data_IF_300958660252
#
_entry.id   IF_300958660252
#
_cell.length_a   1.000
_cell.length_b   1.000
_cell.length_c   1.000
_cell.angle_alpha   90.00
_cell.angle_beta   90.00
_cell.angle_gamma   90.00
#
_symmetry.space_group_name_H-M   'P 1'
#
loop_
_entity.id
_entity.type
_entity.pdbx_description
1 polymer ?
#
# COMPACT_ATOMS: atom_id res chain seq x y z
N UNK A 1 22.54 24.12 -7.46
CA UNK A 1 21.32 23.46 -7.59
C UNK A 1 20.39 23.26 -6.76
N UNK A 2 19.17 23.61 -6.19
CA UNK A 2 17.95 22.95 -5.56
C UNK A 2 17.49 21.72 -5.70
N UNK A 3 17.71 20.51 -4.89
CA UNK A 3 16.94 19.05 -5.28
C UNK A 3 15.34 19.52 -5.22
N UNK A 4 14.38 19.01 -6.22
CA UNK A 4 13.35 19.34 -6.39
C UNK A 4 12.75 18.61 -5.01
N UNK A 5 11.42 18.91 -4.80
CA UNK A 5 10.85 17.59 -3.87
C UNK A 5 10.58 16.19 -4.75
N UNK A 6 11.27 15.20 -3.37
CA UNK A 6 10.68 13.74 -4.25
C UNK A 6 10.18 13.32 -3.26
N UNK A 7 9.78 11.79 -3.31
CA UNK A 7 9.20 10.83 -2.48
C UNK A 7 9.39 9.71 -3.77
N UNK A 8 8.95 8.50 -2.85
CA UNK A 8 9.16 6.90 -3.12
C UNK A 8 8.07 6.46 -2.60
N UNK A 9 7.60 5.55 -3.51
CA UNK A 9 6.46 4.42 -3.17
C UNK A 9 6.94 2.98 -3.40
N UNK A 10 6.54 2.31 -2.43
CA UNK A 10 6.98 0.62 -2.46
C UNK A 10 6.23 0.15 -2.27
N UNK A 11 5.97 -0.64 -3.01
CA UNK A 11 4.93 -1.96 -3.01
C UNK A 11 5.56 -3.19 -2.27
N UNK A 12 5.46 -3.89 -1.59
CA UNK A 12 5.94 -4.84 -0.88
C UNK A 12 5.24 -6.35 -1.22
N UNK A 13 5.81 -7.30 -1.78
CA UNK A 13 5.12 -9.00 -2.07
C UNK A 13 4.49 -9.36 -0.27
N UNK A 14 4.15 -9.61 -0.38
CA UNK A 14 2.96 -10.55 0.92
C UNK A 14 2.60 -11.54 0.37
N UNK A 15 3.01 -12.55 1.22
CA UNK A 15 2.80 -14.17 1.01
C UNK A 15 2.42 -14.95 2.24
N UNK A 16 1.76 -15.98 2.44
CA UNK A 16 1.45 -16.75 3.45
C UNK A 16 1.73 -18.32 3.35
N UNK A 17 3.15 -19.07 3.18
CA UNK A 17 2.89 -20.33 3.59
C UNK A 17 2.07 -21.16 3.44
N UNK A 18 1.18 -21.19 4.52
CA UNK A 18 0.85 -22.14 5.02
C UNK A 18 -1.31 -21.64 4.87
N UNK A 19 -1.23 -21.44 3.71
CA UNK A 19 -2.61 -21.09 3.27
C UNK A 19 -2.30 -20.56 1.46
N UNK A 20 -2.93 -21.48 0.78
CA UNK A 20 -2.50 -21.87 -0.88
C UNK A 20 -3.36 -20.64 -1.64
N UNK A 21 -4.87 -20.55 -0.59
CA UNK A 21 -6.11 -19.92 -1.22
C UNK A 21 -6.04 -18.07 -0.51
N UNK A 22 -4.76 -17.73 -0.26
CA UNK A 22 -4.34 -16.61 1.20
C UNK A 22 -4.69 -15.38 0.11
N UNK A 23 -5.96 -14.79 0.59
CA UNK A 23 -6.21 -13.68 0.17
C UNK A 23 -5.16 -12.12 0.46
N UNK A 24 -4.51 -12.02 -0.93
CA UNK A 24 -3.56 -10.86 -0.56
C UNK A 24 -4.25 -9.23 0.14
N UNK A 25 -5.37 -9.14 -0.42
CA UNK A 25 -5.85 -7.78 0.14
C UNK A 25 -6.10 -8.24 1.51
N UNK A 26 -6.93 -8.87 2.08
CA UNK A 26 -7.24 -9.40 3.64
C UNK A 26 -5.69 -9.07 4.18
N UNK A 27 -4.66 -9.98 3.52
CA UNK A 27 -3.27 -10.10 4.44
C UNK A 27 -2.94 -8.74 4.67
N UNK A 28 -2.74 -7.87 3.68
CA UNK A 28 -2.24 -7.05 3.36
C UNK A 28 -3.23 -5.58 4.54
N UNK A 29 -4.06 -5.81 4.52
CA UNK A 29 -4.98 -5.05 5.32
C UNK A 29 -4.95 -5.28 7.02
N UNK A 30 -4.53 -7.06 7.10
CA UNK A 30 -4.46 -7.08 8.40
C UNK A 30 -2.91 -6.56 8.72
N UNK A 31 -2.23 -6.53 8.05
CA UNK A 31 -0.47 -6.61 8.32
C UNK A 31 -0.62 -4.95 8.71
N UNK A 32 -1.32 -3.97 8.04
CA UNK A 32 -1.71 -2.72 8.25
C UNK A 32 -1.87 -2.12 9.24
N UNK A 33 -3.21 -2.72 9.60
CA UNK A 33 -4.05 -2.76 10.77
C UNK A 33 -3.28 -3.20 12.03
N UNK A 34 -1.89 -3.61 12.18
CA UNK A 34 -0.91 -4.47 13.09
C UNK A 34 -0.21 -3.19 13.34
N UNK A 35 0.34 -2.11 12.47
CA UNK A 35 0.98 -0.70 12.65
C UNK A 35 0.72 0.45 13.75
N UNK A 36 1.35 0.68 14.95
CA UNK A 36 1.07 1.04 16.16
C UNK A 36 1.28 2.16 15.81
N UNK A 37 2.02 3.06 15.29
CA UNK A 37 2.21 4.17 14.69
C UNK A 37 0.93 4.90 14.69
N UNK A 38 0.63 5.91 15.33
CA UNK A 38 -0.94 6.85 15.07
C UNK A 38 -0.80 7.09 13.83
N UNK A 39 -1.93 7.20 13.41
CA UNK A 39 -2.28 7.55 11.96
C UNK A 39 -2.54 9.17 12.73
N UNK A 40 -2.15 10.60 11.58
CA UNK A 40 -3.05 11.74 11.88
C UNK A 40 -3.83 11.91 10.69
N UNK A 41 -4.51 11.01 10.18
CA UNK A 41 -5.20 11.18 9.16
C UNK A 41 -5.26 10.11 8.74
N UNK A 42 -6.57 9.38 8.32
CA UNK A 42 -7.13 7.82 7.76
C UNK A 42 -8.09 7.67 6.94
N UNK A 43 -7.66 8.89 5.62
CA UNK A 43 -8.67 8.91 4.77
C UNK A 43 -8.15 9.60 3.59
N UNK A 44 -7.80 8.90 2.28
CA UNK A 44 -7.55 9.38 1.44
C UNK A 44 -8.14 10.55 0.57
N UNK A 45 -7.97 11.40 -0.27
CA UNK A 45 -9.03 12.14 -0.93
C UNK A 45 -9.28 11.63 -2.50
N UNK A 46 -9.52 9.94 -2.41
CA UNK A 46 -9.94 9.15 -3.67
C UNK A 46 -11.12 9.91 -4.49
N UNK A 47 -11.85 10.79 -4.14
CA UNK A 47 -12.96 11.54 -5.13
C UNK A 47 -12.19 12.69 -5.69
N UNK A 48 -11.00 12.90 -5.86
CA UNK A 48 -10.17 13.89 -6.70
C UNK A 48 -8.83 13.33 -7.91
N UNK A 49 -9.18 12.14 -7.47
CA UNK A 49 -8.80 11.01 -9.05
C UNK A 49 -9.75 10.92 -9.87
N UNK A 50 -9.24 10.50 -10.94
CA UNK A 50 -9.67 9.54 -12.19
C UNK A 50 -8.90 9.70 -13.51
N UNK A 51 -8.51 8.56 -13.74
CA UNK A 51 -7.20 7.79 -14.73
C UNK A 51 -7.85 8.45 -15.60
N UNK A 52 -9.16 8.56 -16.50
CA UNK A 52 -9.26 9.08 -17.42
C UNK A 52 -9.05 10.56 -17.85
N UNK A 53 -8.57 11.78 -16.56
CA UNK A 53 -8.46 12.83 -16.41
C UNK A 53 -7.10 12.88 -16.91
N UNK A 54 -6.61 13.40 -17.93
CA UNK A 54 -5.63 13.72 -18.21
C UNK A 54 -4.70 14.83 -17.91
N UNK A 55 -3.79 15.34 -17.23
CA UNK A 55 -3.36 16.54 -16.85
C UNK A 55 -2.73 17.65 -18.06
N UNK A 56 -2.64 16.95 -18.97
CA UNK A 56 -2.42 17.71 -20.47
C UNK A 56 -4.04 18.30 -20.77
N UNK A 57 -5.52 17.76 -19.75
CA UNK A 57 -6.24 19.00 -19.93
C UNK A 57 -7.30 18.35 -20.55
N UNK A 58 -7.27 17.16 -21.13
CA UNK A 58 -8.14 15.80 -21.93
C UNK A 58 -8.72 14.80 -21.21
N UNK A 59 -9.80 14.46 -21.41
CA UNK A 59 -10.60 13.01 -21.02
C UNK A 59 -10.42 11.94 -22.16
N UNK A 60 -9.83 10.66 -21.47
CA UNK A 60 -9.89 9.74 -21.96
C UNK A 60 -11.06 8.99 -22.61
N UNK A 61 -11.45 8.43 -23.60
CA UNK A 61 -12.73 7.08 -23.03
C UNK A 61 -12.99 6.05 -23.00
N UNK A 62 -11.50 5.60 -22.83
CA UNK A 62 -10.94 3.98 -22.43
C UNK A 62 -9.70 4.13 -22.22
N UNK A 63 -9.01 3.40 -21.33
CA UNK A 63 -7.81 2.67 -20.70
C UNK A 63 -7.75 1.47 -21.46
N UNK A 64 -6.13 1.04 -21.30
CA UNK A 64 -6.15 -0.50 -21.90
C UNK A 64 -6.75 -1.72 -20.52
N UNK A 65 -6.26 -0.68 -19.36
CA UNK A 65 -6.63 -1.62 -18.18
C UNK A 65 -8.09 -1.32 -17.67
N UNK A 66 -8.98 -0.62 -18.52
CA UNK A 66 -10.16 -0.59 -17.94
C UNK A 66 -11.28 -1.76 -17.60
N UNK A 67 -11.02 -3.19 -18.46
CA UNK A 67 -11.85 -4.21 -18.12
C UNK A 67 -11.48 -4.62 -17.01
N UNK A 68 -10.03 -5.27 -16.98
CA UNK A 68 -9.76 -5.99 -15.89
C UNK A 68 -9.81 -5.00 -14.27
N UNK A 69 -9.55 -4.16 -14.41
CA UNK A 69 -10.11 -2.99 -13.21
C UNK A 69 -11.30 -2.79 -12.93
N UNK A 70 -12.44 -3.28 -13.78
CA UNK A 70 -14.23 -3.29 -13.95
C UNK A 70 -13.94 -4.56 -12.93
N UNK A 71 -13.56 -5.80 -13.85
CA UNK A 71 -13.54 -6.84 -12.71
C UNK A 71 -13.06 -7.85 -11.65
N UNK A 72 -12.02 -6.51 -11.51
CA UNK A 72 -11.33 -6.72 -9.84
C UNK A 72 -12.36 -5.66 -8.98
N UNK A 73 -13.05 -4.67 -9.54
CA UNK A 73 -14.30 -3.65 -8.87
C UNK A 73 -15.70 -5.07 -8.41
N UNK A 74 -16.00 -5.47 -9.52
CA UNK A 74 -16.68 -6.77 -9.41
C UNK A 74 -16.59 -7.43 -8.33
N UNK A 75 -15.20 -8.13 -7.79
CA UNK A 75 -14.94 -8.85 -7.05
C UNK A 75 -14.67 -8.48 -5.90
N UNK A 76 -14.16 -7.51 -5.51
CA UNK A 76 -14.16 -6.69 -4.14
C UNK A 76 -15.90 -6.19 -3.64
N UNK A 77 -16.44 -5.84 -4.60
CA UNK A 77 -17.98 -5.64 -4.34
C UNK A 77 -18.75 -6.90 -3.64
N UNK A 78 -18.20 -7.86 -3.54
CA UNK A 78 -18.68 -9.05 -2.71
C UNK A 78 -18.06 -9.32 -1.27
N UNK A 79 -16.82 -8.78 -0.92
CA UNK A 79 -15.99 -8.62 0.30
C UNK A 79 -17.22 -7.91 0.89
N UNK A 80 -17.12 -8.52 2.29
CA UNK A 80 -17.44 -7.82 3.35
C UNK A 80 -17.19 -6.09 3.85
N UNK A 81 -16.02 -5.90 2.45
CA UNK A 81 -15.29 -4.23 3.31
C UNK A 81 -16.16 -3.55 2.50
N UNK A 82 -15.96 -2.13 2.68
CA UNK A 82 -15.57 -0.83 1.97
C UNK A 82 -14.43 -0.69 1.18
N UNK A 83 -14.71 0.25 0.28
CA UNK A 83 -13.30 0.18 -0.83
C UNK A 83 -12.09 1.01 0.43
N UNK A 84 -12.90 2.26 1.38
CA UNK A 84 -11.82 2.53 1.85
C UNK A 84 -11.32 1.79 3.01
N UNK A 85 -12.38 0.66 3.75
CA UNK A 85 -11.84 -0.20 4.44
C UNK A 85 -10.52 -1.04 3.87
N UNK A 86 -10.65 -1.21 2.96
CA UNK A 86 -10.21 -2.39 2.11
C UNK A 86 -8.91 -1.36 1.69
N UNK A 87 -8.58 0.17 1.00
CA UNK A 87 -7.16 0.57 1.42
C UNK A 87 -6.57 0.66 2.21
N UNK A 88 -7.39 0.94 3.57
CA UNK A 88 -6.94 0.96 5.15
C UNK A 88 -5.77 1.92 4.78
N UNK A 89 -6.19 3.03 4.73
CA UNK A 89 -5.39 4.29 4.66
C UNK A 89 -4.46 4.85 6.35
N UNK A 90 -3.34 5.03 6.22
CA UNK A 90 -2.88 5.34 7.00
C UNK A 90 -1.52 6.56 6.56
N UNK A 91 -1.83 7.76 7.35
CA UNK A 91 -1.17 8.81 7.35
C UNK A 91 -0.18 9.24 8.43
N UNK A 92 0.95 8.54 8.64
CA UNK A 92 1.97 8.41 9.71
C UNK A 92 2.66 9.92 10.15
N UNK A 93 3.10 10.03 11.43
CA UNK A 93 3.11 10.82 12.19
C UNK A 93 4.63 11.59 11.85
N UNK A 94 5.49 10.52 10.78
CA UNK A 94 6.34 10.72 9.99
C UNK A 94 6.17 11.19 8.66
N UNK A 95 5.16 11.89 8.21
CA UNK A 95 4.42 12.22 7.05
C UNK A 95 4.08 11.02 5.84
N UNK A 96 4.94 9.68 6.32
CA UNK A 96 4.70 8.58 5.75
C UNK A 96 3.24 8.46 4.95
N UNK A 97 3.15 7.99 3.89
CA UNK A 97 1.81 7.19 3.76
C UNK A 97 1.51 5.42 3.71
N UNK A 98 0.85 5.03 4.90
CA UNK A 98 1.03 3.63 4.57
C UNK A 98 -0.14 2.77 4.55
N UNK A 99 -0.71 2.32 3.53
CA UNK A 99 -1.55 1.82 3.09
C UNK A 99 -1.51 0.33 2.28
N UNK A 100 -3.11 0.06 1.95
CA UNK A 100 -2.72 -1.25 1.20
C UNK A 100 -3.31 -0.90 -0.52
N UNK A 101 -2.42 -0.99 -1.18
CA UNK A 101 -2.69 -0.43 -2.86
C UNK A 101 -3.32 -2.11 -3.78
N UNK A 102 -4.68 -2.27 -3.60
CA UNK A 102 -5.16 -3.25 -4.16
C UNK A 102 -4.52 -4.73 -3.24
N UNK A 103 -3.66 -5.51 -3.71
CA UNK A 103 -3.26 -6.97 -3.62
C UNK A 103 -2.08 -6.77 -2.31
N UNK A 104 -1.00 -5.44 -2.56
CA UNK A 104 0.02 -5.23 -1.73
C UNK A 104 0.29 -4.33 -0.63
N UNK A 105 0.54 -4.16 0.29
CA UNK A 105 0.90 -3.37 1.43
C UNK A 105 2.06 -2.14 0.58
N UNK A 106 1.37 -1.15 0.64
CA UNK A 106 2.49 0.24 0.33
C UNK A 106 3.11 1.11 1.22
N UNK A 107 4.56 0.82 1.59
CA UNK A 107 5.08 2.18 1.72
C UNK A 107 5.12 3.94 1.16
N UNK A 108 4.68 4.69 1.51
CA UNK A 108 4.76 6.13 -0.15
C UNK A 108 5.73 7.16 1.25
N UNK A 109 6.91 7.40 0.88
CA UNK A 109 7.59 8.05 2.24
C UNK A 109 7.03 9.75 2.13
N UNK A 110 7.19 10.37 3.02
CA UNK A 110 7.03 11.54 2.91
C UNK A 110 7.67 12.58 2.15
N UNK A 111 7.45 13.73 1.34
CA UNK A 111 8.30 14.51 0.36
C UNK A 111 9.51 15.14 0.80
N UNK A 112 10.96 14.78 0.71
CA UNK A 112 12.21 14.79 0.90
C UNK A 112 12.70 16.05 -0.23
N UNK A 113 13.24 16.28 0.38
CA UNK A 113 14.52 17.66 -0.01
C UNK A 113 15.98 17.29 -0.28
N UNK A 114 16.45 15.98 -0.21
CA UNK A 114 17.28 15.36 -0.92
C UNK A 114 17.60 14.25 -0.57
N UNK A 115 18.21 13.46 -1.41
CA UNK A 115 18.24 12.15 -1.50
C UNK A 115 18.62 11.33 -0.16
N UNK A 116 19.60 11.71 0.57
CA UNK A 116 19.71 11.24 1.85
C UNK A 116 18.68 11.10 2.79
N UNK A 117 17.53 12.25 2.71
CA UNK A 117 16.47 12.36 3.67
C UNK A 117 14.89 11.28 2.60
N UNK A 118 15.35 11.18 1.51
CA UNK A 118 14.82 10.03 1.18
C UNK A 118 14.97 8.49 1.66
N UNK A 119 16.27 8.62 1.16
CA UNK A 119 17.01 7.13 1.67
C UNK A 119 16.75 6.83 3.46
N UNK A 120 16.78 8.05 4.11
CA UNK A 120 16.31 7.58 5.80
C UNK A 120 15.08 7.34 6.15
N UNK A 121 13.84 8.03 4.83
CA UNK A 121 12.57 8.06 5.22
C UNK A 121 12.67 6.39 4.59
N UNK A 122 12.69 5.93 3.64
CA UNK A 122 12.37 4.90 2.83
C UNK A 122 12.89 3.40 3.94
N UNK A 123 13.95 3.73 4.10
CA UNK A 123 14.96 3.02 5.59
C UNK A 123 13.88 3.17 6.85
N UNK A 124 13.41 3.79 7.17
CA UNK A 124 12.62 3.86 8.38
C UNK A 124 11.21 3.37 7.77
N UNK A 125 10.81 2.79 6.83
CA UNK A 125 9.55 2.41 6.19
C UNK A 125 9.55 1.04 6.12
N UNK A 126 10.86 0.38 6.22
CA UNK A 126 11.10 -1.33 6.03
C UNK A 126 10.89 -1.96 7.64
N UNK A 127 11.75 -0.48 8.04
CA UNK A 127 11.71 -0.66 10.01
C UNK A 127 9.89 -0.86 10.42
N UNK A 128 9.27 -0.17 10.15
CA UNK A 128 7.83 0.28 10.22
C UNK A 128 7.06 -1.37 9.90
N UNK A 129 7.48 -1.64 8.64
CA UNK A 129 6.49 -2.61 8.29
C UNK A 129 7.40 -4.23 9.12
N UNK A 130 8.41 -4.40 9.14
CA UNK A 130 8.88 -5.08 9.91
C UNK A 130 8.38 -5.17 11.35
N UNK A 131 8.00 -4.01 12.12
CA UNK A 131 7.63 -4.10 12.88
C UNK A 131 6.09 -4.78 13.25
N UNK A 132 5.52 -4.09 11.94
CA UNK A 132 3.59 -4.56 11.90
C UNK A 132 3.95 -6.14 11.51
N UNK A 133 5.25 -6.84 10.83
CA UNK A 133 5.29 -8.29 10.49
C UNK A 133 5.46 -8.96 11.77
N UNK A 134 5.75 -8.58 12.75
CA UNK A 134 6.48 -9.34 14.09
C UNK A 134 5.26 -9.07 14.59
N UNK A 135 4.16 -7.94 15.03
CA UNK A 135 3.08 -8.11 15.61
C UNK A 135 2.45 -9.24 14.85
N UNK A 136 2.04 -9.32 13.67
CA UNK A 136 1.00 -9.84 13.06
C UNK A 136 1.74 -11.54 13.28
N UNK A 137 2.82 -11.77 12.79
CA UNK A 137 3.25 -13.51 12.80
C UNK A 137 3.17 -13.85 14.76
N UNK A 138 2.82 -12.67 15.75
CA UNK A 138 2.88 -13.26 16.86
C UNK A 138 1.37 -13.52 16.87
N UNK A 139 0.59 -13.15 16.35
CA UNK A 139 -1.37 -12.91 16.37
C UNK A 139 -1.26 -14.28 15.69
N UNK A 140 -0.95 -14.48 14.52
CA UNK A 140 -0.94 -15.96 13.36
C UNK A 140 -0.62 -17.12 14.57
N UNK A 141 0.42 -16.93 15.52
CA UNK A 141 1.12 -18.07 16.47
C UNK A 141 1.63 -19.16 15.52
N UNK A 142 1.93 -19.66 14.13
CA UNK A 142 1.78 -20.48 12.96
C UNK A 142 2.78 -20.19 12.67
N UNK A 143 3.03 -21.13 10.98
CA UNK A 143 4.33 -20.72 9.95
C UNK A 143 3.84 -18.75 9.87
N UNK A 144 5.54 -18.17 9.54
CA UNK A 144 5.13 -16.63 8.86
C UNK A 144 4.15 -16.24 7.86
N UNK A 145 3.96 -14.93 8.30
CA UNK A 145 3.78 -14.00 7.31
C UNK A 145 5.07 -13.42 6.65
N UNK A 146 5.60 -13.50 5.52
CA UNK A 146 6.55 -13.46 4.59
C UNK A 146 5.98 -11.61 3.64
N UNK A 147 7.04 -10.89 3.84
CA UNK A 147 6.70 -9.54 3.27
C UNK A 147 8.35 -9.19 2.80
N UNK A 148 8.14 -8.88 1.37
CA UNK A 148 9.60 -9.11 0.57
C UNK A 148 9.43 -7.23 -0.23
N UNK A 149 10.74 -6.85 -0.18
CA UNK A 149 10.80 -5.38 -0.90
C UNK A 149 11.39 -6.08 -2.01
N UNK A 150 10.91 -6.50 -3.03
CA UNK A 150 11.22 -6.54 -4.67
C UNK A 150 9.93 -5.90 -5.56
N UNK A 151 9.94 -6.96 -6.49
CA UNK A 151 9.27 -6.06 -7.97
C UNK A 151 8.55 -7.39 -8.45
N UNK A 152 8.59 -8.70 -8.12
CA UNK A 152 8.11 -9.57 -8.53
C UNK A 152 7.87 -11.14 -7.83
N UNK A 153 7.08 -11.94 -7.99
CA UNK A 153 6.85 -12.72 -7.08
C UNK A 153 7.50 -14.23 -8.06
N UNK A 154 7.55 -14.70 -8.78
CA UNK A 154 8.09 -15.57 -9.98
C UNK A 154 7.21 -16.63 -10.41
N UNK A 155 5.64 -16.16 -9.73
CA UNK A 155 4.18 -17.36 -9.36
C UNK A 155 4.13 -17.43 -11.02
#
# INVERSE_FOLDING_TARGET
MSVPLIGMETEYGIIREDMEDSDPIEESMKLLQSCRRKSVFCKWAYSQENSHLDMRGFRVSSLAQDEEEDAFCAEDRKRPYSYLDMKCDRVLENGARFYNDHTHPEYSTPECRSVLSLVAHDVAGERIIAECVDIRNRELGGKPLQVFKNNTDYS
#
